data_IF_395460877431
#
_entry.id   IF_395460877431
#
_cell.length_a   1.000
_cell.length_b   1.000
_cell.length_c   1.000
_cell.angle_alpha   90.00
_cell.angle_beta   90.00
_cell.angle_gamma   90.00
#
_symmetry.space_group_name_H-M   'P 1'
#
loop_
_entity.id
_entity.type
_entity.pdbx_description
1 polymer ?
#
# COMPACT_ATOMS: atom_id res chain seq x y z
N UNK A 1 8.94 2.60 -14.39
CA UNK A 1 8.38 2.97 -15.46
C UNK A 1 8.78 0.84 -15.78
N UNK A 2 8.94 0.02 -14.91
CA UNK A 2 9.58 -0.81 -14.89
C UNK A 2 8.62 -2.17 -14.78
N UNK A 3 7.44 -2.01 -14.16
CA UNK A 3 5.95 -3.32 -13.79
C UNK A 3 5.08 -3.28 -14.80
N UNK A 4 5.10 -3.16 -15.29
CA UNK A 4 4.06 -2.77 -16.83
C UNK A 4 4.46 -2.13 -18.11
N UNK A 5 4.86 -1.29 -18.44
CA UNK A 5 5.25 -1.28 -19.70
C UNK A 5 4.87 -2.04 -20.60
N UNK A 6 4.42 -2.22 -21.26
CA UNK A 6 4.17 -2.75 -22.54
C UNK A 6 3.31 -4.52 -22.48
N UNK A 7 2.54 -4.25 -21.42
CA UNK A 7 1.49 -5.39 -21.04
C UNK A 7 0.21 -4.70 -22.00
N UNK A 8 -0.16 -5.41 -23.12
CA UNK A 8 -1.34 -4.78 -23.70
C UNK A 8 -2.59 -5.38 -23.18
N UNK A 9 -3.19 -4.61 -22.69
CA UNK A 9 -4.67 -4.70 -21.68
C UNK A 9 -5.69 -4.54 -22.75
N UNK A 10 -6.21 -6.26 -23.19
CA UNK A 10 -7.15 -5.89 -24.24
C UNK A 10 -8.22 -5.24 -23.66
N UNK A 11 -9.07 -4.24 -24.53
CA UNK A 11 -10.43 -3.62 -24.28
C UNK A 11 -11.37 -4.85 -24.51
N UNK A 12 -12.55 -4.14 -22.78
CA UNK A 12 -13.30 -3.05 -22.29
C UNK A 12 -12.12 -3.01 -21.22
N UNK A 13 -10.97 -4.05 -20.82
CA UNK A 13 -10.41 -4.08 -19.36
C UNK A 13 -9.28 -3.02 -19.05
N UNK A 14 -9.67 -2.23 -17.99
CA UNK A 14 -8.56 -1.18 -17.34
C UNK A 14 -7.73 -1.64 -16.98
N UNK A 15 -6.37 -0.45 -16.84
CA UNK A 15 -5.16 -1.49 -17.11
C UNK A 15 -5.37 -1.45 -14.99
N UNK A 16 -4.33 -2.40 -14.48
CA UNK A 16 -4.39 -3.06 -13.32
C UNK A 16 -3.86 -1.83 -12.54
N UNK A 17 -3.29 -1.46 -12.70
CA UNK A 17 -2.53 -0.11 -11.96
C UNK A 17 -3.10 1.39 -11.73
N UNK A 18 -4.11 1.28 -12.93
CA UNK A 18 -5.43 2.28 -12.91
C UNK A 18 -6.68 1.83 -11.54
N UNK A 19 -6.94 0.40 -12.05
CA UNK A 19 -7.97 -0.66 -10.73
C UNK A 19 -7.34 0.21 -9.47
N UNK A 20 -5.99 -0.31 -9.38
CA UNK A 20 -5.35 -0.08 -8.12
C UNK A 20 -5.69 1.10 -7.36
N UNK A 21 -5.28 1.91 -8.31
CA UNK A 21 -5.26 3.56 -7.82
C UNK A 21 -6.42 3.81 -7.21
N UNK A 22 -7.45 3.70 -8.15
CA UNK A 22 -8.80 3.92 -7.81
C UNK A 22 -9.23 3.68 -6.75
N UNK A 23 -9.35 2.06 -6.55
CA UNK A 23 -9.22 1.58 -4.72
C UNK A 23 -9.02 2.40 -4.25
N UNK A 24 -7.58 2.50 -4.14
CA UNK A 24 -6.26 2.89 -2.94
C UNK A 24 -7.20 4.48 -3.00
N UNK A 25 -7.63 5.11 -4.13
CA UNK A 25 -7.69 7.07 -4.12
C UNK A 25 -9.09 6.75 -2.63
N UNK A 26 -10.01 5.93 -3.43
CA UNK A 26 -11.66 6.12 -3.03
C UNK A 26 -11.63 5.63 -1.47
N UNK A 27 -10.95 5.21 -0.58
CA UNK A 27 -10.10 4.40 0.65
C UNK A 27 -9.63 5.30 1.01
N UNK A 28 -8.75 6.21 0.66
CA UNK A 28 -7.86 7.00 1.27
C UNK A 28 -8.83 8.60 1.63
N UNK A 29 -9.50 8.33 0.50
CA UNK A 29 -10.64 9.37 0.78
C UNK A 29 -11.63 9.43 1.61
N UNK A 30 -12.10 8.20 1.69
CA UNK A 30 -12.97 7.67 3.05
C UNK A 30 -11.87 7.82 4.64
N UNK A 31 -10.86 8.07 4.90
CA UNK A 31 -10.43 7.45 5.65
C UNK A 31 -9.91 9.21 6.23
N UNK A 32 -9.95 10.10 5.14
CA UNK A 32 -9.81 10.98 5.43
C UNK A 32 -10.89 12.25 5.80
N UNK A 33 -12.14 11.47 5.57
CA UNK A 33 -13.38 11.62 5.98
C UNK A 33 -13.77 11.31 7.19
N UNK A 34 -12.82 10.43 7.56
CA UNK A 34 -13.09 9.73 9.00
C UNK A 34 -11.86 10.22 9.82
N UNK A 35 -11.27 11.29 9.66
CA UNK A 35 -9.72 12.02 10.43
C UNK A 35 -9.14 10.86 10.76
N UNK A 36 -8.96 9.47 10.22
CA UNK A 36 -8.00 8.67 10.24
C UNK A 36 -6.54 8.95 9.74
N UNK A 37 -6.73 9.99 8.39
CA UNK A 37 -5.49 10.72 7.56
C UNK A 37 -5.38 11.65 8.46
N UNK A 38 -4.71 12.35 7.95
CA UNK A 38 -4.21 13.88 8.10
C UNK A 38 -5.27 14.49 6.80
N UNK A 39 -5.34 15.59 6.88
CA UNK A 39 -7.07 16.71 6.32
C UNK A 39 -6.35 17.45 4.86
N UNK A 40 -4.93 18.05 5.19
CA UNK A 40 -3.94 18.61 4.30
C UNK A 40 -3.16 17.71 3.26
N UNK A 41 -3.57 15.96 3.17
CA UNK A 41 -2.79 15.40 2.57
C UNK A 41 -3.29 15.06 0.93
N UNK A 42 -1.72 15.03 0.16
CA UNK A 42 -2.39 14.77 -1.03
C UNK A 42 -3.00 13.17 -1.16
N UNK A 43 -3.98 12.70 -1.52
CA UNK A 43 -4.90 11.42 -1.93
C UNK A 43 -4.17 10.86 -3.05
N UNK A 44 -4.35 11.57 -3.99
CA UNK A 44 -3.72 11.13 -5.31
C UNK A 44 -2.12 10.60 -5.88
N UNK A 45 -1.63 11.59 -5.22
CA UNK A 45 0.12 11.40 -4.94
C UNK A 45 -0.08 10.29 -3.60
N UNK A 46 -0.38 10.21 -2.91
CA UNK A 46 -0.02 8.86 -1.51
C UNK A 46 -0.82 7.68 -2.61
N UNK A 47 -1.87 8.11 -3.37
CA UNK A 47 -2.50 6.46 -4.30
C UNK A 47 -1.54 5.97 -5.15
N UNK A 48 -0.56 7.05 -5.74
CA UNK A 48 -0.01 6.05 -6.71
C UNK A 48 1.50 5.57 -6.17
N UNK A 49 1.72 6.91 -4.76
CA UNK A 49 3.00 5.82 -4.35
C UNK A 49 2.57 4.90 -3.23
N UNK A 50 1.56 4.52 -3.14
CA UNK A 50 1.07 3.41 -1.83
C UNK A 50 1.10 2.37 -3.19
N UNK A 51 0.89 2.64 -4.27
CA UNK A 51 0.38 1.46 -5.59
C UNK A 51 2.17 0.96 -5.81
N UNK A 52 2.83 1.89 -5.91
CA UNK A 52 4.42 2.22 -6.62
C UNK A 52 5.03 1.24 -5.64
N UNK A 53 5.01 1.26 -4.25
CA UNK A 53 5.34 0.68 -2.78
C UNK A 53 5.13 -0.60 -2.76
N UNK A 54 3.95 -0.62 -2.61
CA UNK A 54 3.61 -2.49 -2.84
C UNK A 54 4.00 -3.21 -3.85
N UNK A 55 4.11 -2.90 -5.26
CA UNK A 55 4.91 -3.31 -6.17
C UNK A 55 6.34 -3.68 -6.27
N UNK A 56 6.96 -2.40 -5.57
CA UNK A 56 8.56 -2.14 -5.21
C UNK A 56 8.93 -3.16 -4.48
N UNK A 57 8.31 -3.49 -2.86
CA UNK A 57 8.56 -4.44 -2.13
C UNK A 57 8.00 -5.92 -2.54
N UNK A 58 7.20 -6.19 -3.54
CA UNK A 58 7.02 -7.33 -3.87
C UNK A 58 8.21 -7.64 -4.59
N UNK A 59 8.37 -7.06 -6.17
CA UNK A 59 9.58 -7.07 -7.14
C UNK A 59 10.61 -7.26 -6.02
N UNK A 60 11.26 -6.02 -5.46
CA UNK A 60 12.59 -6.45 -4.51
C UNK A 60 12.67 -7.31 -3.28
N UNK A 61 11.36 -7.35 -2.57
CA UNK A 61 11.58 -9.09 -1.64
C UNK A 61 11.44 -9.92 -2.55
N UNK A 62 10.90 -9.92 -3.81
CA UNK A 62 11.44 -11.28 -4.34
C UNK A 62 11.92 -12.24 -5.51
N UNK A 63 13.39 -10.53 -5.33
CA UNK A 63 14.38 -10.99 -6.76
C UNK A 63 15.57 -10.76 -5.26
N UNK A 64 15.75 -10.74 -4.60
CA UNK A 64 16.48 -10.13 -3.39
C UNK A 64 16.65 -10.92 -2.06
N UNK A 65 15.47 -11.04 -1.71
CA UNK A 65 14.97 -12.08 -0.42
C UNK A 65 14.08 -13.10 -0.46
N UNK A 66 14.61 -14.21 0.94
CA UNK A 66 13.75 -15.42 0.96
C UNK A 66 11.94 -14.84 0.93
N UNK A 67 11.71 -16.02 0.15
CA UNK A 67 9.68 -15.39 0.22
C UNK A 67 8.80 -14.81 1.07
N UNK A 68 8.81 -15.92 2.34
CA UNK A 68 8.76 -16.03 3.07
C UNK A 68 9.22 -14.51 4.01
N UNK A 69 10.14 -13.43 3.76
CA UNK A 69 10.03 -12.14 4.07
C UNK A 69 9.35 -11.01 3.90
N UNK A 70 8.74 -11.51 2.23
CA UNK A 70 7.34 -10.47 1.56
C UNK A 70 6.83 -9.90 2.80
N UNK A 71 5.75 -10.65 3.94
CA UNK A 71 4.86 -10.39 4.49
C UNK A 71 5.30 -8.95 5.47
N UNK A 72 6.73 -9.54 6.10
CA UNK A 72 7.61 -8.56 7.14
C UNK A 72 7.53 -7.34 6.14
N UNK A 73 8.24 -7.02 4.99
CA UNK A 73 8.21 -5.72 4.18
C UNK A 73 7.41 -5.20 3.80
N UNK A 74 6.33 -5.61 4.06
CA UNK A 74 4.90 -5.02 3.48
C UNK A 74 4.76 -4.27 4.45
N UNK A 75 4.41 -5.23 6.20
CA UNK A 75 4.37 -4.58 7.57
C UNK A 75 5.56 -3.38 7.52
N UNK A 76 6.16 -3.51 7.09
CA UNK A 76 7.41 -2.18 7.27
C UNK A 76 7.31 -1.06 6.27
N UNK A 77 6.57 -1.20 5.30
CA UNK A 77 6.43 -0.16 4.45
C UNK A 77 5.10 0.53 5.28
N UNK A 78 3.68 0.19 5.98
CA UNK A 78 3.05 0.49 6.40
C UNK A 78 3.49 1.14 7.63
N UNK A 79 4.36 0.79 8.48
CA UNK A 79 4.86 1.54 9.64
C UNK A 79 5.46 2.72 8.75
N UNK A 80 5.90 2.66 8.20
CA UNK A 80 6.48 3.99 7.52
C UNK A 80 5.40 5.09 6.72
N UNK A 81 4.11 4.66 6.21
CA UNK A 81 3.18 4.84 5.77
C UNK A 81 2.07 5.74 6.56
N UNK A 82 2.20 4.85 7.88
CA UNK A 82 1.47 5.26 8.80
C UNK A 82 2.10 6.63 9.81
N UNK A 83 3.08 6.50 9.90
CA UNK A 83 4.33 7.38 10.47
C UNK A 83 3.95 9.21 9.87
N UNK A 84 3.16 9.11 8.12
CA UNK A 84 3.48 10.43 7.68
C UNK A 84 2.01 10.91 7.60
N UNK A 85 1.12 9.61 7.47
CA UNK A 85 -0.43 10.05 7.21
C UNK A 85 -1.03 10.03 8.39
N UNK A 86 -1.13 9.76 9.52
CA UNK A 86 -1.93 8.82 10.25
C UNK A 86 -2.05 10.27 11.51
N UNK A 87 -2.81 10.71 12.13
CA UNK A 87 -2.45 11.57 13.23
C UNK A 87 -2.12 10.93 14.20
N UNK A 88 -1.01 11.40 15.53
CA UNK A 88 -0.74 10.86 16.34
C UNK A 88 -1.39 9.67 17.02
N UNK A 89 -2.44 10.40 17.90
CA UNK A 89 -3.17 9.44 18.49
C UNK A 89 -3.86 8.23 18.30
N UNK A 90 -3.28 8.04 16.83
CA UNK A 90 -4.33 6.67 15.92
C UNK A 90 -3.15 5.77 15.37
N UNK A 91 -2.20 6.06 15.75
CA UNK A 91 -1.12 5.27 14.81
C UNK A 91 -1.08 4.59 15.48
N UNK A 92 -1.44 3.80 17.22
CA UNK A 92 -0.96 3.08 17.92
C UNK A 92 -2.05 1.55 17.29
N UNK A 93 -3.26 1.93 16.82
CA UNK A 93 -3.99 1.15 16.54
C UNK A 93 -3.58 0.27 15.20
N UNK A 94 -2.96 1.48 14.24
CA UNK A 94 -2.63 0.72 13.06
C UNK A 94 -1.64 0.13 13.12
N UNK A 95 -1.00 0.67 13.81
CA UNK A 95 0.69 -0.46 13.92
C UNK A 95 0.66 -1.60 14.66
N UNK A 96 -0.69 -1.55 15.31
CA UNK A 96 -0.62 -3.05 15.92
C UNK A 96 -1.53 -4.15 14.80
N UNK A 97 -2.54 -3.40 14.10
CA UNK A 97 -3.42 -3.96 13.21
C UNK A 97 -1.97 -4.37 11.88
N UNK A 98 -0.83 -3.61 11.15
CA UNK A 98 -0.09 -3.78 10.40
C UNK A 98 0.78 -5.42 11.11
N UNK A 99 1.48 -5.42 12.33
CA UNK A 99 2.19 -6.48 12.68
C UNK A 99 1.20 -7.74 12.92
N UNK A 100 -0.15 -7.86 13.31
CA UNK A 100 -1.12 -9.08 13.44
C UNK A 100 -0.97 -9.25 11.82
N UNK A 101 -1.81 -8.42 10.83
CA UNK A 101 -1.01 -9.18 9.63
C UNK A 101 0.01 -9.88 8.73
N UNK A 102 0.94 -9.02 9.44
CA UNK A 102 2.37 -9.65 9.07
C UNK A 102 2.76 -11.44 9.48
N UNK A 103 2.06 -11.20 10.82
CA UNK A 103 2.19 -12.54 11.50
C UNK A 103 1.34 -13.95 10.47
N UNK A 104 -0.47 -13.17 10.58
CA UNK A 104 -1.39 -13.99 9.95
C UNK A 104 -1.07 -14.84 8.20
N UNK A 105 0.18 -13.68 7.88
CA UNK A 105 0.33 -13.74 6.15
C UNK A 105 1.45 -15.14 6.37
N UNK A 106 2.25 -15.03 7.21
CA UNK A 106 3.54 -15.45 7.31
C UNK A 106 3.19 -17.20 7.67
N UNK A 107 2.21 -17.24 8.16
CA UNK A 107 1.41 -18.32 8.85
C UNK A 107 0.61 -19.14 7.54
N UNK A 108 0.46 -19.45 6.11
CA UNK A 108 -0.39 -19.43 5.12
C UNK A 108 0.78 -19.73 4.15
#
# INVERSE_FOLDING_TARGET
RLATAGVPVRPPLPHPFTDWREIATSRLLDAVRQSDLHQDIDVDSVAHTLVSSVVGTCVVGGTLEPAGRQPRRLAEMWYILIRGMVPVTRRARYVTLAARLEQETGTA
#
